data_IF_135647377553
#
_entry.id   IF_135647377553
#
_cell.length_a   1.000
_cell.length_b   1.000
_cell.length_c   1.000
_cell.angle_alpha   90.00
_cell.angle_beta   90.00
_cell.angle_gamma   90.00
#
_symmetry.space_group_name_H-M   'P 1'
#
loop_
_entity.id
_entity.type
_entity.pdbx_description
1 polymer ?
#
# COMPACT_ATOMS: atom_id res chain seq x y z
N UNK A 1 25.71 0.55 -2.05
CA UNK A 1 24.23 1.41 -2.86
C UNK A 1 23.55 1.51 -1.42
N UNK A 2 22.66 2.89 -1.38
CA UNK A 2 21.61 2.85 -0.39
C UNK A 2 20.48 2.29 -0.65
N UNK A 3 20.09 1.49 0.16
CA UNK A 3 18.62 0.77 0.43
C UNK A 3 17.67 1.57 1.74
N UNK A 4 16.61 2.13 0.45
CA UNK A 4 15.85 2.94 1.81
C UNK A 4 14.48 2.08 2.06
N UNK A 5 14.60 2.03 3.18
CA UNK A 5 12.95 0.99 3.79
C UNK A 5 12.59 1.91 5.08
N UNK A 6 10.89 1.38 4.52
CA UNK A 6 9.90 2.05 5.52
C UNK A 6 8.95 0.63 5.56
N UNK A 7 8.15 0.79 6.54
CA UNK A 7 7.26 -0.49 6.67
C UNK A 7 5.69 0.44 7.31
N UNK A 8 5.02 -0.79 6.94
CA UNK A 8 3.45 -0.40 7.60
C UNK A 8 3.22 -0.98 8.66
N UNK A 9 2.54 -0.66 9.92
CA UNK A 9 2.20 -1.42 11.01
C UNK A 9 0.80 -2.49 11.04
N UNK A 10 0.81 -3.81 10.68
CA UNK A 10 -0.26 -4.45 10.40
C UNK A 10 -0.46 -5.65 11.22
N UNK A 11 0.38 -5.41 12.01
CA UNK A 11 0.63 -6.68 13.40
C UNK A 11 -1.45 -7.59 13.39
N UNK A 12 -2.28 -5.89 13.91
CA UNK A 12 -3.37 -6.68 14.38
C UNK A 12 -3.96 -7.02 12.85
N UNK A 13 -3.48 -7.49 11.46
CA UNK A 13 -4.26 -8.08 10.66
C UNK A 13 -3.76 -9.48 10.53
N UNK A 14 -4.53 -10.47 10.59
CA UNK A 14 -3.72 -12.04 9.95
C UNK A 14 -3.52 -12.52 11.16
N UNK A 15 -2.35 -12.80 10.99
CA UNK A 15 -1.61 -13.68 11.94
C UNK A 15 -0.44 -12.90 12.48
N UNK A 16 -0.45 -12.08 13.66
CA UNK A 16 1.00 -11.90 14.45
C UNK A 16 2.19 -12.29 14.62
N UNK A 17 2.11 -13.86 14.27
CA UNK A 17 3.18 -14.95 14.54
C UNK A 17 4.12 -15.09 13.02
N UNK A 18 3.56 -14.61 11.89
CA UNK A 18 3.94 -14.62 10.94
C UNK A 18 4.76 -13.06 10.05
N UNK A 19 6.21 -13.44 9.93
CA UNK A 19 7.11 -12.15 10.20
C UNK A 19 7.59 -12.51 8.53
N UNK A 20 7.93 -11.00 8.19
CA UNK A 20 8.95 -11.40 6.74
C UNK A 20 10.62 -11.74 7.45
N UNK A 21 11.03 -12.67 6.97
CA UNK A 21 12.02 -12.97 7.44
C UNK A 21 13.03 -12.76 5.63
N UNK A 22 14.39 -13.22 5.69
CA UNK A 22 15.04 -12.86 4.78
C UNK A 22 15.32 -14.03 4.13
N UNK A 23 14.67 -15.09 3.87
CA UNK A 23 14.38 -15.86 2.59
C UNK A 23 13.07 -15.96 2.08
N UNK A 24 11.99 -15.06 2.70
CA UNK A 24 10.77 -14.35 2.29
C UNK A 24 11.16 -13.22 1.49
N UNK A 25 12.38 -12.27 1.93
CA UNK A 25 12.47 -11.04 1.45
C UNK A 25 13.20 -11.43 -0.29
N UNK A 26 14.62 -12.95 0.15
CA UNK A 26 15.26 -12.89 -1.32
C UNK A 26 14.04 -13.51 -2.19
N UNK A 27 13.19 -14.55 -2.09
CA UNK A 27 12.17 -14.96 -2.76
C UNK A 27 11.73 -13.92 -3.69
N UNK A 28 11.11 -13.00 -2.97
CA UNK A 28 10.02 -12.36 -3.61
C UNK A 28 10.93 -11.00 -4.41
N UNK A 29 11.89 -11.09 -4.21
CA UNK A 29 13.12 -10.40 -4.90
C UNK A 29 13.06 -11.27 -6.35
N UNK A 30 13.67 -12.50 -6.18
CA UNK A 30 13.71 -13.00 -7.35
C UNK A 30 12.59 -13.41 -8.09
N UNK A 31 11.29 -13.49 -7.65
CA UNK A 31 9.92 -13.25 -8.34
C UNK A 31 9.76 -12.39 -9.10
N UNK A 32 10.17 -10.99 -8.46
CA UNK A 32 9.86 -9.53 -9.12
C UNK A 32 11.15 -9.76 -10.40
N UNK A 33 12.10 -10.21 -10.40
CA UNK A 33 13.31 -10.05 -11.11
C UNK A 33 12.92 -10.90 -12.54
N UNK A 34 12.61 -12.15 -12.18
CA UNK A 34 11.80 -13.11 -13.15
C UNK A 34 11.04 -12.59 -14.03
N UNK A 35 10.02 -11.76 -13.09
CA UNK A 35 8.90 -11.16 -13.88
C UNK A 35 9.39 -10.25 -15.02
N UNK A 36 10.39 -9.06 -14.38
CA UNK A 36 11.02 -7.84 -15.20
C UNK A 36 12.38 -8.95 -16.24
N UNK A 37 11.68 -10.03 -16.41
CA UNK A 37 12.85 -10.83 -17.37
C UNK A 37 14.54 -10.57 -17.33
N UNK A 38 15.15 -9.86 -15.88
CA UNK A 38 15.99 -9.67 -15.63
C UNK A 38 17.15 -10.96 -15.14
N UNK A 39 16.42 -12.12 -14.71
CA UNK A 39 16.80 -13.42 -14.10
C UNK A 39 16.04 -14.36 -15.16
N UNK A 40 16.90 -15.40 -15.37
CA UNK A 40 16.28 -16.33 -16.41
C UNK A 40 16.49 -17.58 -15.12
N UNK A 41 15.43 -18.37 -14.81
CA UNK A 41 15.62 -19.89 -14.13
C UNK A 41 15.30 -20.69 -14.98
N UNK A 42 15.79 -21.86 -15.12
CA UNK A 42 15.40 -22.98 -15.56
C UNK A 42 14.22 -23.55 -15.08
N UNK A 43 13.82 -23.30 -13.84
CA UNK A 43 12.35 -23.72 -13.23
C UNK A 43 11.64 -23.45 -13.61
N UNK A 44 10.56 -24.21 -14.41
CA UNK A 44 9.50 -24.71 -14.89
C UNK A 44 8.23 -23.96 -13.90
N UNK A 45 8.40 -23.23 -12.99
CA UNK A 45 6.99 -22.46 -12.25
C UNK A 45 6.89 -21.00 -12.62
N UNK A 46 7.11 -21.01 -13.47
CA UNK A 46 6.68 -19.30 -13.62
C UNK A 46 4.74 -19.49 -13.72
N UNK A 47 4.06 -19.03 -12.71
CA UNK A 47 2.56 -18.70 -12.89
C UNK A 47 2.74 -17.29 -14.27
N UNK A 48 1.72 -18.03 -14.99
CA UNK A 48 1.27 -17.59 -16.22
C UNK A 48 0.50 -16.82 -15.86
N UNK A 49 0.86 -15.20 -16.15
CA UNK A 49 -0.13 -14.05 -15.90
C UNK A 49 0.45 -13.34 -17.33
N UNK A 50 -0.21 -13.33 -18.38
CA UNK A 50 0.16 -12.85 -19.54
C UNK A 50 -0.34 -11.40 -19.56
N UNK A 51 -0.34 -10.52 -18.14
CA UNK A 51 -0.53 -9.41 -18.80
C UNK A 51 0.57 -9.12 -18.19
N UNK A 52 1.01 -8.09 -18.44
CA UNK A 52 2.11 -6.20 -18.17
C UNK A 52 1.89 -5.92 -17.61
N UNK A 53 -0.07 -6.09 -16.59
CA UNK A 53 -0.41 -5.26 -15.88
C UNK A 53 0.62 -5.51 -14.65
N UNK A 54 0.78 -4.22 -13.71
CA UNK A 54 1.13 -3.91 -12.53
C UNK A 54 0.63 -5.00 -11.62
N UNK A 55 1.04 -5.52 -10.59
CA UNK A 55 0.36 -6.64 -9.76
C UNK A 55 -0.08 -5.31 -8.54
N UNK A 56 -1.46 -5.60 -8.14
CA UNK A 56 -1.84 -4.75 -7.51
C UNK A 56 -2.57 -5.04 -6.14
N UNK A 57 -3.05 -4.71 -5.23
CA UNK A 57 -3.94 -5.04 -4.09
C UNK A 57 -3.71 -5.55 -3.11
N UNK A 58 -4.10 -6.68 -2.62
CA UNK A 58 -3.65 -7.85 -1.43
C UNK A 58 -2.30 -8.21 -1.49
N UNK A 59 -1.37 -7.50 -1.97
CA UNK A 59 -0.10 -8.21 -2.45
C UNK A 59 1.36 -7.68 -1.83
N UNK A 60 2.17 -8.36 -1.34
CA UNK A 60 3.89 -7.72 -1.01
C UNK A 60 3.32 -6.98 0.18
N UNK A 61 3.72 -5.83 0.38
CA UNK A 61 3.43 -4.73 1.30
C UNK A 61 2.06 -3.84 1.77
N UNK A 62 0.91 -4.69 0.71
CA UNK A 62 -0.22 -4.17 0.87
C UNK A 62 -0.89 -5.80 1.51
N UNK A 63 -0.49 -6.24 1.60
CA UNK A 63 -1.11 -8.03 1.86
C UNK A 63 -1.58 -7.77 3.67
N UNK A 64 -1.37 -6.78 4.60
CA UNK A 64 -1.69 -6.45 6.01
C UNK A 64 -2.62 -5.23 5.73
N UNK A 65 -2.05 -4.38 5.02
CA UNK A 65 -2.95 -3.27 4.73
C UNK A 65 -4.32 -2.75 4.90
N UNK A 66 -4.79 -2.11 5.79
CA UNK A 66 -6.33 -1.62 5.82
C UNK A 66 -6.67 0.02 6.14
N UNK A 67 -7.96 -0.17 5.92
CA UNK A 67 -8.12 1.37 6.23
C UNK A 67 -9.40 1.39 6.93
N UNK A 68 -9.87 2.74 7.44
CA UNK A 68 -11.46 2.80 7.97
C UNK A 68 -11.31 2.04 9.59
N UNK A 69 -10.13 2.30 10.56
CA UNK A 69 -9.62 1.79 11.53
C UNK A 69 -10.16 2.21 13.10
N UNK A 70 -11.14 3.19 12.56
CA UNK A 70 -10.65 3.98 13.84
C UNK A 70 -11.96 3.49 14.93
N UNK A 71 -12.82 3.00 14.49
CA UNK A 71 -13.48 1.84 15.01
C UNK A 71 -13.19 0.61 15.48
N UNK A 72 -11.84 0.35 14.98
CA UNK A 72 -11.14 -0.85 15.01
C UNK A 72 -11.45 -1.81 14.12
N UNK A 73 -10.56 -2.90 14.27
CA UNK A 73 -10.06 -3.63 13.03
C UNK A 73 -11.58 -4.48 12.68
N UNK A 74 -12.36 -4.89 13.38
CA UNK A 74 -13.58 -5.38 12.63
C UNK A 74 -14.51 -4.88 12.19
N UNK A 75 -14.57 -3.73 12.01
CA UNK A 75 -15.57 -2.39 10.69
C UNK A 75 -14.15 -2.16 10.08
N UNK A 76 -12.66 -2.14 10.17
CA UNK A 76 -11.60 -1.83 8.92
C UNK A 76 -12.03 -2.59 7.91
N UNK A 77 -11.82 -1.84 6.87
CA UNK A 77 -11.50 -2.57 5.33
C UNK A 77 -10.26 -3.02 4.70
N UNK A 78 -10.28 -3.86 3.79
CA UNK A 78 -8.95 -4.29 3.49
C UNK A 78 -8.70 -3.26 2.30
N UNK A 79 -7.52 -3.00 2.72
CA UNK A 79 -6.56 -1.99 1.63
C UNK A 79 -5.18 -2.60 0.64
N UNK A 80 -4.49 -2.03 0.42
CA UNK A 80 -3.30 -2.63 -0.46
C UNK A 80 -2.21 -1.97 -1.31
N UNK A 81 -1.63 -2.43 -1.99
CA UNK A 81 -0.50 -1.79 -2.83
C UNK A 81 -1.26 -1.20 -4.24
N UNK A 82 -0.84 0.19 -4.36
CA UNK A 82 -1.48 0.74 -6.11
C UNK A 82 -0.14 0.94 -6.67
N UNK A 83 -0.02 1.04 -7.49
CA UNK A 83 0.25 1.58 -8.67
C UNK A 83 0.49 2.14 -9.77
N UNK A 84 0.71 3.44 -10.46
CA UNK A 84 0.57 4.29 -11.33
C UNK A 84 1.18 4.80 -12.13
N UNK A 85 1.10 5.36 -13.32
CA UNK A 85 2.08 5.27 -14.30
C UNK A 85 1.71 6.32 -14.71
N UNK A 86 2.70 7.37 -15.14
CA UNK A 86 2.39 8.12 -16.42
C UNK A 86 3.62 8.85 -17.20
N UNK A 87 3.29 9.06 -18.58
CA UNK A 87 4.37 9.14 -19.35
C UNK A 87 3.76 10.22 -20.11
N UNK A 88 4.84 11.53 -20.58
CA UNK A 88 4.70 12.43 -20.96
C UNK A 88 5.99 12.98 -22.27
N UNK A 89 5.92 11.96 -23.14
CA UNK A 89 7.08 12.22 -23.99
C UNK A 89 7.73 10.73 -23.62
N UNK A 90 9.45 11.67 -23.47
CA UNK A 90 10.42 10.68 -22.69
C UNK A 90 10.21 10.56 -21.11
N UNK A 91 9.26 11.51 -20.35
CA UNK A 91 9.47 11.48 -19.23
C UNK A 91 8.41 10.69 -18.72
N UNK A 92 8.91 9.59 -17.83
CA UNK A 92 8.17 8.85 -17.42
C UNK A 92 7.95 8.95 -15.87
N UNK A 93 6.97 8.68 -14.72
CA UNK A 93 6.97 8.56 -13.34
C UNK A 93 5.98 7.68 -13.25
N UNK A 94 6.61 7.00 -11.96
CA UNK A 94 5.56 5.92 -11.06
C UNK A 94 5.21 6.33 -10.25
N UNK A 95 4.34 5.73 -9.36
CA UNK A 95 4.00 6.12 -7.60
C UNK A 95 3.75 4.67 -7.50
N UNK A 96 4.33 3.93 -6.49
CA UNK A 96 4.23 2.75 -5.81
C UNK A 96 3.58 3.29 -4.45
N UNK A 97 2.24 2.80 -4.16
CA UNK A 97 1.41 3.56 -2.75
C UNK A 97 1.24 2.17 -2.06
N UNK A 98 1.83 2.02 -0.56
CA UNK A 98 0.78 1.14 0.05
C UNK A 98 -0.45 1.93 1.37
N UNK A 99 -1.62 2.21 1.25
CA UNK A 99 -2.36 3.02 1.93
C UNK A 99 -2.75 1.98 3.25
N UNK A 100 -2.22 1.96 4.54
CA UNK A 100 -2.39 1.83 5.16
C UNK A 100 -3.32 2.60 6.82
N UNK A 101 -4.18 3.55 6.41
CA UNK A 101 -4.52 4.59 6.71
C UNK A 101 -5.74 4.09 8.22
N UNK A 102 -5.53 5.37 8.85
CA UNK A 102 -7.05 5.33 10.02
C UNK A 102 -7.96 5.65 9.18
N UNK A 103 -8.06 6.56 8.02
CA UNK A 103 -9.40 7.21 8.04
C UNK A 103 -9.85 6.03 6.59
N UNK A 104 -10.57 6.99 5.84
CA UNK A 104 -11.23 6.40 4.74
C UNK A 104 -10.47 6.80 3.18
N UNK A 105 -10.83 5.69 2.32
CA UNK A 105 -10.05 6.49 0.91
C UNK A 105 -11.62 6.90 0.15
N UNK A 106 -11.20 8.28 -0.62
CA UNK A 106 -12.33 8.12 -1.56
C UNK A 106 -11.26 9.11 -3.26
N UNK A 107 -12.64 8.44 -4.00
CA UNK A 107 -12.34 9.09 -5.14
C UNK A 107 -12.14 10.71 -5.33
N UNK A 108 -11.44 10.81 -5.67
CA UNK A 108 -10.35 12.37 -5.77
C UNK A 108 -11.63 13.34 -6.79
N UNK A 109 -11.99 13.16 -7.47
CA UNK A 109 -12.56 13.71 -8.89
C UNK A 109 -14.13 13.66 -8.38
N UNK A 110 -14.37 12.59 -8.12
CA UNK A 110 -16.16 12.58 -7.50
C UNK A 110 -16.45 12.54 -6.01
N UNK A 111 -15.37 12.85 -4.95
CA UNK A 111 -15.60 12.18 -3.81
C UNK A 111 -16.24 10.92 -3.06
N UNK A 112 -16.66 10.32 -3.98
CA UNK A 112 -17.05 9.05 -3.74
C UNK A 112 -16.12 8.22 -3.06
N UNK A 113 -16.55 7.17 -2.21
CA UNK A 113 -15.79 6.47 -0.72
C UNK A 113 -15.84 5.31 -1.84
N UNK A 114 -14.04 4.75 -1.97
CA UNK A 114 -13.96 3.53 -2.48
C UNK A 114 -13.50 2.41 -1.20
N UNK A 115 -12.80 2.90 -0.28
CA UNK A 115 -12.69 2.17 1.11
C UNK A 115 -12.74 2.96 2.15
N UNK A 116 -12.76 2.01 3.48
CA UNK A 116 -12.92 2.43 4.71
C UNK A 116 -13.96 1.87 5.82
N UNK A 117 -14.19 3.05 6.87
CA UNK A 117 -15.22 2.43 7.80
C UNK A 117 -16.40 1.90 7.21
N UNK A 118 -16.87 0.14 7.83
CA UNK A 118 -18.05 -0.22 8.08
C UNK A 118 -18.63 -0.03 8.87
N UNK A 119 -20.26 0.16 9.01
CA UNK A 119 -20.84 -0.49 10.17
C UNK A 119 -20.39 -1.79 10.24
N UNK A 120 -21.20 -1.75 11.56
CA UNK A 120 -21.04 -3.07 12.61
C UNK A 120 -21.87 -4.33 11.78
N UNK A 121 -22.11 -4.50 10.96
CA UNK A 121 -23.08 -5.54 10.24
C UNK A 121 -22.13 -5.58 8.68
N UNK A 122 -21.09 -4.73 8.56
CA UNK A 122 -19.86 -4.55 7.22
C UNK A 122 -21.28 -4.31 5.89
N UNK A 123 -22.17 -3.90 6.07
CA UNK A 123 -23.14 -4.05 5.24
C UNK A 123 -23.10 -2.25 4.10
N UNK A 124 -22.54 -1.47 5.00
CA UNK A 124 -22.57 -0.02 4.81
C UNK A 124 -21.27 0.85 4.90
N UNK A 125 -20.67 1.41 4.20
CA UNK A 125 -19.80 2.61 4.56
C UNK A 125 -20.71 3.53 5.64
N UNK A 126 -19.47 3.71 6.52
CA UNK A 126 -19.96 5.00 7.77
C UNK A 126 -18.94 6.18 7.32
N UNK A 127 -18.94 7.33 7.51
CA UNK A 127 -17.74 8.21 8.33
C UNK A 127 -16.98 8.02 8.79
N UNK A 128 -15.75 8.20 8.37
CA UNK A 128 -14.24 7.91 10.10
C UNK A 128 -14.59 9.39 10.40
N UNK A 129 -14.56 10.61 10.09
CA UNK A 129 -14.66 11.98 10.10
C UNK A 129 -15.94 12.05 11.03
N UNK A 130 -17.58 11.54 10.85
CA UNK A 130 -18.54 11.73 11.40
C UNK A 130 -18.17 10.74 13.01
N UNK A 131 -17.37 9.64 12.53
CA UNK A 131 -16.80 8.69 13.81
C UNK A 131 -15.96 9.54 14.98
N UNK A 132 -14.85 9.83 14.68
CA UNK A 132 -14.43 10.95 15.09
C UNK A 132 -14.62 12.05 16.01
N UNK A 133 -15.54 13.09 15.71
CA UNK A 133 -16.50 13.67 16.48
C UNK A 133 -17.22 12.98 17.64
N UNK A 134 -17.80 11.70 17.05
CA UNK A 134 -18.36 11.10 18.25
C UNK A 134 -18.12 10.46 19.19
N UNK A 135 -16.07 10.23 18.98
CA UNK A 135 -15.78 8.92 20.10
C UNK A 135 -14.45 10.02 20.48
N UNK A 136 -14.59 11.50 20.39
CA UNK A 136 -13.53 12.21 21.29
C UNK A 136 -13.24 11.96 22.77
N UNK A 137 -12.70 10.55 23.04
CA UNK A 137 -11.48 10.04 23.71
C UNK A 137 -10.30 10.40 23.42
N UNK A 138 -9.77 10.75 24.57
CA UNK A 138 -8.10 10.84 24.63
C UNK A 138 -7.83 9.12 24.03
N UNK A 139 -7.72 8.97 23.16
CA UNK A 139 -6.91 7.51 22.49
C UNK A 139 -5.91 8.07 21.73
N UNK A 140 -4.87 7.10 21.96
CA UNK A 140 -3.34 7.32 20.97
C UNK A 140 -4.14 6.50 19.96
N UNK A 141 -4.97 7.09 19.00
CA UNK A 141 -5.62 6.72 17.48
C UNK A 141 -4.67 6.79 16.74
N UNK A 142 -3.19 7.31 16.78
CA UNK A 142 -1.87 7.22 15.59
C UNK A 142 -1.66 6.41 15.49
N UNK A 143 -1.16 5.58 16.82
CA UNK A 143 -0.41 4.39 16.56
C UNK A 143 -0.65 3.39 15.56
N UNK A 144 -0.25 2.87 14.80
CA UNK A 144 -0.20 1.52 13.80
C UNK A 144 -0.71 2.51 12.48
N UNK A 145 -0.76 3.29 11.92
CA UNK A 145 -1.47 3.81 10.88
C UNK A 145 -0.64 4.63 10.04
N UNK A 146 -0.12 4.22 8.46
CA UNK A 146 1.10 4.24 7.70
C UNK A 146 0.61 4.33 6.21
N UNK A 147 0.81 5.41 5.53
CA UNK A 147 1.15 5.13 4.55
C UNK A 147 2.30 5.41 4.06
N UNK A 148 3.13 4.94 3.15
CA UNK A 148 4.55 4.83 2.66
C UNK A 148 3.79 4.83 1.21
N UNK A 149 5.13 4.96 0.37
CA UNK A 149 5.12 5.79 -1.35
C UNK A 149 6.36 5.46 -1.71
N UNK A 150 6.76 4.95 -2.81
CA UNK A 150 7.88 5.08 -3.54
C UNK A 150 7.09 5.57 -4.97
N UNK A 151 8.52 7.12 -5.40
CA UNK A 151 8.28 7.66 -6.73
C UNK A 151 9.63 7.25 -7.78
N UNK A 152 9.25 6.58 -8.46
CA UNK A 152 10.26 6.41 -9.32
C UNK A 152 10.39 7.21 -11.05
N UNK A 153 11.35 7.58 -11.47
CA UNK A 153 10.77 8.55 -12.48
C UNK A 153 12.52 8.31 -13.08
N UNK A 154 12.26 8.74 -14.39
CA UNK A 154 13.49 9.13 -15.35
C UNK A 154 13.97 10.45 -15.73
N UNK A 155 13.49 11.43 -14.40
CA UNK A 155 14.06 12.40 -14.70
C UNK A 155 15.51 12.61 -13.66
N UNK A 156 16.30 13.56 -14.03
CA UNK A 156 17.43 13.64 -12.77
C UNK A 156 16.79 15.07 -12.18
N UNK A 157 16.52 14.93 -10.97
CA UNK A 157 16.36 15.78 -9.65
C UNK A 157 17.70 15.49 -8.88
N UNK A 158 17.75 16.74 -7.86
CA UNK A 158 18.74 17.18 -6.99
C UNK A 158 18.15 16.64 -5.95
N UNK A 159 18.73 16.67 -4.64
CA UNK A 159 18.30 15.95 -3.05
C UNK A 159 17.27 17.12 -2.73
N UNK A 160 17.00 18.11 -3.05
CA UNK A 160 16.79 19.42 -2.26
C UNK A 160 14.88 19.07 -3.26
N UNK A 161 14.68 18.96 -4.51
CA UNK A 161 13.88 18.75 -5.53
C UNK A 161 13.15 17.11 -5.00
N UNK A 162 14.14 16.20 -4.83
CA UNK A 162 13.55 14.99 -4.34
C UNK A 162 12.70 15.14 -2.86
N UNK A 163 12.89 16.27 -1.80
CA UNK A 163 12.77 15.92 -0.76
C UNK A 163 11.20 16.79 -0.79
N UNK A 164 10.93 17.59 -2.01
CA UNK A 164 10.25 18.15 -2.30
C UNK A 164 8.82 17.62 -2.79
N UNK A 165 9.50 16.64 -3.49
CA UNK A 165 8.51 15.82 -4.16
C UNK A 165 8.11 14.67 -3.43
N UNK A 166 8.72 14.04 -2.24
CA UNK A 166 8.48 13.46 -1.42
C UNK A 166 7.60 14.02 -0.01
N UNK A 167 7.38 15.38 0.29
CA UNK A 167 6.60 16.08 1.34
C UNK A 167 4.97 16.46 0.64
#
# INVERSE_FOLDING_TARGET
PLVCQSCIFDLGYGSSKVRPDSTMGYEACIKALMKAGVVNTDASTAANSDSNDPVQGCIGAGTGATVGKIMGMKQAEKSGLGIYSVKAGTFIMTAIVVVNALGDISDYETGKKLAGLKNADRTEYVSCEEALYQFMAPRDMFTGNTTIGAVITNAAFNKAELNKIAS
#
